data_IF_599974600407
#
_entry.id   IF_599974600407
#
_cell.length_a   1.000
_cell.length_b   1.000
_cell.length_c   1.000
_cell.angle_alpha   90.00
_cell.angle_beta   90.00
_cell.angle_gamma   90.00
#
_symmetry.space_group_name_H-M   'P 1'
#
loop_
_entity.id
_entity.type
_entity.pdbx_description
1 polymer ?
#
# COMPACT_ATOMS: atom_id res chain seq x y z
N UNK A 1 -13.60 -11.34 0.47
CA UNK A 1 -12.64 -11.22 0.58
C UNK A 1 -11.84 -10.06 0.64
N UNK A 2 -11.66 -9.55 2.00
CA UNK A 2 -11.00 -7.89 2.27
C UNK A 2 -9.72 -7.79 2.53
N UNK A 3 -9.06 -9.18 3.06
CA UNK A 3 -8.04 -8.41 3.72
C UNK A 3 -6.47 -8.19 3.17
N UNK A 4 -6.57 -8.29 2.19
CA UNK A 4 -5.34 -8.82 0.85
C UNK A 4 -4.66 -6.77 1.13
N UNK A 5 -6.16 -6.08 0.54
CA UNK A 5 -6.11 -4.52 0.59
C UNK A 5 -5.74 -3.48 1.37
N UNK A 6 -6.45 -4.01 2.89
CA UNK A 6 -6.28 -3.43 4.61
C UNK A 6 -4.99 -3.65 4.39
N UNK A 7 -4.20 -4.83 4.47
CA UNK A 7 -2.67 -5.07 4.65
C UNK A 7 -1.91 -4.10 3.98
N UNK A 8 -2.19 -4.03 2.56
CA UNK A 8 -1.67 -2.95 1.84
C UNK A 8 -1.50 -1.57 2.25
N UNK A 9 -2.73 -1.72 2.54
CA UNK A 9 -3.12 0.49 2.84
C UNK A 9 -2.40 0.31 4.16
N UNK A 10 -2.41 -0.26 5.16
CA UNK A 10 -1.96 0.13 6.17
C UNK A 10 -0.20 -0.44 6.37
N UNK A 11 0.48 -1.19 5.36
CA UNK A 11 1.82 -1.30 5.25
C UNK A 11 2.28 0.15 4.55
N UNK A 12 1.44 0.59 3.67
CA UNK A 12 1.62 1.81 2.57
C UNK A 12 1.47 2.92 3.90
N UNK A 13 0.77 3.16 4.26
CA UNK A 13 0.31 4.12 5.20
C UNK A 13 1.41 3.99 6.74
N UNK A 14 1.79 2.72 6.94
CA UNK A 14 3.02 3.05 7.97
C UNK A 14 4.03 3.53 7.91
N UNK A 15 4.41 2.85 6.66
CA UNK A 15 5.87 3.93 5.73
C UNK A 15 5.67 5.45 5.54
N UNK A 16 4.03 5.86 5.01
CA UNK A 16 4.27 7.07 4.57
C UNK A 16 4.01 8.18 5.76
N UNK A 17 3.34 7.73 6.93
CA UNK A 17 2.98 8.59 8.26
C UNK A 17 4.13 8.42 9.36
N UNK A 18 4.33 6.81 9.48
CA UNK A 18 5.52 6.96 10.66
C UNK A 18 6.82 6.68 10.29
N UNK A 19 7.19 6.97 9.16
CA UNK A 19 8.20 6.71 8.14
C UNK A 19 9.18 5.40 8.36
N UNK A 20 8.37 4.46 8.72
CA UNK A 20 9.01 3.41 9.08
C UNK A 20 9.77 2.45 7.61
N UNK A 21 10.89 1.94 8.06
CA UNK A 21 11.44 1.44 6.55
C UNK A 21 10.55 -0.15 6.37
N UNK A 22 10.51 -0.46 5.20
CA UNK A 22 9.82 -1.66 4.83
C UNK A 22 10.28 -2.81 5.38
N UNK A 23 11.68 -2.90 6.07
CA UNK A 23 12.11 -4.36 6.98
C UNK A 23 11.17 -4.07 8.35
N UNK A 24 10.45 -2.77 8.76
CA UNK A 24 10.07 -2.44 9.91
C UNK A 24 8.65 -3.05 9.69
N UNK A 25 8.23 -2.42 9.03
CA UNK A 25 6.65 -2.62 8.36
C UNK A 25 6.75 -3.81 8.14
N UNK A 26 7.29 -5.32 7.05
CA UNK A 26 7.79 -6.31 6.76
C UNK A 26 7.50 -7.06 8.30
N UNK A 27 8.41 -6.63 9.38
CA UNK A 27 8.93 -7.37 10.95
C UNK A 27 7.38 -7.28 11.59
N UNK A 28 6.32 -5.98 11.50
CA UNK A 28 5.28 -5.66 12.32
C UNK A 28 4.07 -6.65 11.76
N UNK A 29 3.91 -6.94 10.37
CA UNK A 29 3.19 -7.37 9.77
C UNK A 29 2.71 -8.95 10.10
N UNK A 30 4.35 -9.33 10.08
CA UNK A 30 4.68 -10.50 9.82
C UNK A 30 4.97 -11.23 8.68
N UNK A 31 4.98 -10.15 7.93
CA UNK A 31 5.33 -10.88 6.54
C UNK A 31 6.91 -10.47 5.97
N UNK A 32 7.48 -11.08 4.69
CA UNK A 32 8.63 -11.02 4.36
C UNK A 32 8.39 -9.21 3.30
N UNK A 33 9.57 -8.36 3.65
CA UNK A 33 9.99 -6.96 3.13
C UNK A 33 9.25 -7.72 1.23
N UNK A 34 10.04 -8.37 0.49
CA UNK A 34 9.48 -8.50 -0.73
C UNK A 34 7.63 -8.61 -1.33
N UNK A 35 7.61 -9.61 0.05
CA UNK A 35 5.97 -9.42 0.01
C UNK A 35 5.19 -8.18 0.18
N UNK A 36 5.75 -7.68 1.23
CA UNK A 36 5.09 -5.98 1.91
C UNK A 36 5.40 -4.90 0.31
N UNK A 37 6.53 -5.26 0.06
CA UNK A 37 6.70 -4.70 -1.49
C UNK A 37 5.69 -4.47 -2.70
N UNK A 38 5.31 -5.86 -2.79
CA UNK A 38 4.35 -6.42 -3.83
C UNK A 38 3.33 -5.87 -3.75
N UNK A 39 2.66 -6.28 -2.45
CA UNK A 39 1.13 -5.26 -1.70
C UNK A 39 1.58 -4.15 -2.00
N UNK A 40 2.53 -3.65 -1.14
CA UNK A 40 2.35 -1.64 -1.53
C UNK A 40 2.32 -1.32 -3.03
N UNK A 41 3.12 -2.29 -3.86
CA UNK A 41 3.22 -1.59 -5.79
C UNK A 41 1.94 -2.21 -6.08
N UNK A 42 1.09 -3.38 -5.92
CA UNK A 42 -0.57 -3.49 -6.11
C UNK A 42 -1.03 -2.59 -5.47
N UNK A 43 -1.16 -1.98 -4.39
CA UNK A 43 -1.84 -1.09 -3.95
C UNK A 43 -1.76 0.38 -4.74
N UNK A 44 -0.46 0.90 -4.86
CA UNK A 44 -0.30 1.96 -5.29
C UNK A 44 -0.62 2.06 -7.32
N UNK A 45 -0.84 0.68 -7.59
CA UNK A 45 -1.24 0.63 -9.26
C UNK A 45 -2.83 1.10 -9.13
N UNK A 46 -3.36 0.30 -8.08
CA UNK A 46 -5.05 0.49 -7.82
C UNK A 46 -5.70 1.84 -7.52
N UNK A 47 -4.51 1.82 -6.61
CA UNK A 47 -4.94 3.95 -6.08
C UNK A 47 -4.53 4.72 -7.42
N UNK A 48 -3.54 4.65 -8.22
CA UNK A 48 -3.12 5.25 -9.46
C UNK A 48 -4.18 5.27 -10.61
N UNK A 49 -4.88 3.88 -10.74
CA UNK A 49 -5.85 3.72 -11.65
C UNK A 49 -7.26 3.92 -11.43
N UNK A 50 -7.28 4.33 -10.04
CA UNK A 50 -8.05 4.73 -9.39
C UNK A 50 -8.60 6.51 -9.29
N UNK A 51 -7.19 6.90 -8.67
CA UNK A 51 -6.68 8.37 -8.81
C UNK A 51 -6.61 8.99 -10.16
N UNK A 52 -6.40 8.34 -11.29
CA UNK A 52 -6.68 8.69 -12.62
C UNK A 52 -8.45 8.49 -13.14
N UNK A 53 -9.51 7.41 -12.54
CA UNK A 53 -10.83 7.62 -12.64
C UNK A 53 -11.23 9.01 -12.15
N UNK A 54 -11.07 9.67 -10.89
CA UNK A 54 -11.07 10.30 -9.98
C UNK A 54 -10.88 11.81 -10.35
N UNK A 55 -9.50 11.68 -11.55
CA UNK A 55 -8.58 12.83 -12.06
C UNK A 55 -9.69 13.14 -13.35
N UNK A 56 -10.47 12.48 -14.00
CA UNK A 56 -11.15 12.69 -14.98
C UNK A 56 -12.71 13.55 -14.79
N UNK A 57 -13.25 13.36 -13.31
CA UNK A 57 -13.99 14.61 -13.61
C UNK A 57 -13.85 16.11 -12.93
N UNK A 58 -12.79 16.07 -13.06
CA UNK A 58 -12.34 18.00 -12.87
C UNK A 58 -12.30 18.80 -14.51
N UNK A 59 -13.48 18.47 -14.96
CA UNK A 59 -13.46 19.14 -16.04
C UNK A 59 -15.07 20.14 -16.52
#
# INVERSE_FOLDING_TARGET
>A
MMIADDDARDAWQLHHEDGLTWSRVAKEMGYSEGAVRKLADAYRRRTDAAAAEHQIVLF
#
